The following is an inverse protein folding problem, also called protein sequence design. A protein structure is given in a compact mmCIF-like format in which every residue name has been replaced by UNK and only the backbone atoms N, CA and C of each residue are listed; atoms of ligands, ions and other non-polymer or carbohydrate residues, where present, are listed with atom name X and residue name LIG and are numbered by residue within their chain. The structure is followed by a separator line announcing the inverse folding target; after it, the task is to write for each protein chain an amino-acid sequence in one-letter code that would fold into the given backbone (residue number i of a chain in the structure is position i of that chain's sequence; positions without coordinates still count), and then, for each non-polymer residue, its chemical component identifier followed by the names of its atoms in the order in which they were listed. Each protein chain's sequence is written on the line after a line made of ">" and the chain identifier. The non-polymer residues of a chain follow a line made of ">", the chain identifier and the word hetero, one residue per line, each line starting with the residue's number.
data_IF_785970176331
#
_entry.id   IF_785970176331
#
_cell.length_a   1.000
_cell.length_b   1.000
_cell.length_c   1.000
_cell.angle_alpha   90.00
_cell.angle_beta   90.00
_cell.angle_gamma   90.00
#
_symmetry.space_group_name_H-M   'P 1'
#
loop_
_entity.id
_entity.type
_entity.pdbx_description
1 polymer ?
#
# COMPACT_ATOMS: atom_id res chain seq x y z
N UNK A 1 -3.00 -5.25 19.44
CA UNK A 1 -3.71 -4.51 18.37
C UNK A 1 -3.58 -5.06 17.15
N UNK A 2 -4.82 -5.72 16.41
CA UNK A 2 -3.80 -6.76 15.17
C UNK A 2 -3.95 -5.07 14.33
N UNK A 3 -2.76 -4.61 13.67
CA UNK A 3 -2.57 -3.79 12.88
C UNK A 3 -3.84 -3.34 11.77
N UNK A 4 -4.09 -2.79 11.53
CA UNK A 4 -5.73 -2.68 10.20
C UNK A 4 -4.42 -2.86 8.92
N UNK A 5 -4.94 -3.41 7.82
CA UNK A 5 -4.76 -2.83 6.01
C UNK A 5 -4.80 -1.57 6.16
N UNK A 6 -5.63 -1.05 6.57
CA UNK A 6 -5.98 0.49 5.78
C UNK A 6 -4.99 1.57 6.35
N UNK A 7 -4.47 1.18 7.69
CA UNK A 7 -3.71 2.07 8.73
C UNK A 7 -2.53 2.05 8.33
N UNK A 8 -2.18 0.94 8.11
CA UNK A 8 -0.38 0.31 7.46
C UNK A 8 -0.75 0.57 6.24
N UNK A 9 -1.48 0.64 4.89
CA UNK A 9 -1.58 1.49 3.71
C UNK A 9 -1.34 2.55 3.71
N UNK A 10 -2.22 3.70 4.94
CA UNK A 10 -2.12 4.72 4.90
C UNK A 10 -0.35 5.24 5.12
N UNK A 11 -0.52 4.86 5.88
CA UNK A 11 1.46 5.02 6.60
C UNK A 11 2.11 4.70 5.42
N UNK A 12 2.01 3.60 4.80
CA UNK A 12 2.73 3.40 3.79
C UNK A 12 3.38 4.56 2.43
N UNK A 13 1.99 5.36 2.18
CA UNK A 13 1.64 6.09 1.33
C UNK A 13 2.23 7.59 1.60
N UNK A 14 2.07 8.09 2.54
CA UNK A 14 3.11 8.89 3.39
C UNK A 14 4.67 8.67 3.28
N UNK A 15 5.32 7.55 3.26
CA UNK A 15 6.66 7.06 2.71
C UNK A 15 7.19 7.29 2.09
N UNK A 16 6.38 6.88 0.77
CA UNK A 16 5.99 6.67 -0.65
C UNK A 16 5.87 8.47 -1.06
N UNK A 17 5.48 8.93 -0.37
CA UNK A 17 5.27 10.59 -0.83
C UNK A 17 6.68 11.09 -0.49
N UNK A 18 6.57 10.86 0.52
CA UNK A 18 8.03 11.87 1.07
C UNK A 18 9.07 11.14 0.39
N UNK A 19 9.21 10.08 -0.01
CA UNK A 19 10.54 9.28 -1.36
C UNK A 19 10.01 10.09 -2.55
N UNK A 20 9.46 10.84 -2.83
CA UNK A 20 9.04 11.34 -4.09
C UNK A 20 8.08 10.39 -5.48
N UNK A 21 7.47 9.41 -4.66
CA UNK A 21 7.05 8.55 -5.30
C UNK A 21 5.22 8.48 -5.29
N UNK A 22 4.91 9.88 -5.56
CA UNK A 22 3.47 10.58 -5.10
C UNK A 22 2.40 9.97 -5.86
N UNK A 23 2.90 9.19 -6.93
CA UNK A 23 1.53 8.51 -7.90
C UNK A 23 1.29 7.56 -7.07
N UNK A 24 2.16 6.96 -5.99
CA UNK A 24 1.68 5.58 -5.38
C UNK A 24 0.75 6.21 -3.88
N UNK A 25 1.55 7.19 -3.49
CA UNK A 25 0.72 7.69 -2.58
C UNK A 25 -0.66 8.25 -3.04
N UNK A 26 -1.33 8.57 -4.10
CA UNK A 26 -2.58 8.98 -4.28
C UNK A 26 -3.21 8.13 -4.62
N UNK A 27 -2.77 6.82 -5.52
CA UNK A 27 -3.44 5.13 -6.14
C UNK A 27 -3.75 4.95 -4.45
N UNK A 28 -3.11 4.50 -3.46
CA UNK A 28 -3.29 4.35 -2.23
C UNK A 28 -4.49 4.59 -1.41
N UNK A 29 -4.36 6.10 -1.54
CA UNK A 29 -5.33 7.20 -0.67
C UNK A 29 -6.86 7.40 -1.44
N UNK A 30 -6.67 7.22 -2.81
CA UNK A 30 -8.05 6.77 -3.34
C UNK A 30 -8.28 5.17 -3.07
N UNK A 31 -7.91 4.21 -3.34
CA UNK A 31 -7.92 2.71 -2.90
C UNK A 31 -8.95 3.39 -1.78
N UNK A 32 -8.68 3.60 -0.56
CA UNK A 32 -9.27 3.97 0.70
C UNK A 32 -10.47 4.43 0.67
N UNK A 33 -10.20 5.97 -0.22
CA UNK A 33 -11.17 7.04 0.35
C UNK A 33 -12.45 6.65 -0.41
N UNK A 34 -12.18 5.93 -1.86
CA UNK A 34 -13.27 5.86 -3.27
C UNK A 34 -13.22 4.62 -3.38
N UNK A 35 -13.31 3.54 -2.92
CA UNK A 35 -14.06 2.67 -3.21
C UNK A 35 -15.25 2.10 -2.69
N UNK A 36 -15.86 1.65 -2.94
CA UNK A 36 -17.93 0.87 -2.90
C UNK A 36 -17.33 0.07 -1.62
N UNK A 37 -16.65 -1.24 -2.03
CA UNK A 37 -16.54 -2.27 -0.78
C UNK A 37 -15.25 -2.79 -0.75
N UNK A 38 -15.07 -3.28 0.64
CA UNK A 38 -14.01 -3.78 1.04
C UNK A 38 -12.67 -4.73 0.35
N UNK A 39 -13.77 -5.77 -0.49
CA UNK A 39 -12.94 -6.22 -1.37
C UNK A 39 -12.52 -5.36 -2.36
N UNK A 40 -12.86 -4.26 -2.92
CA UNK A 40 -12.41 -3.37 -4.06
C UNK A 40 -11.43 -2.58 -3.65
N UNK A 41 -11.42 -2.52 -2.33
CA UNK A 41 -10.40 -1.38 -1.32
C UNK A 41 -9.26 -2.47 -1.43
N UNK A 42 -9.31 -3.69 -1.05
CA UNK A 42 -8.40 -4.64 -0.79
C UNK A 42 -7.64 -4.98 -2.17
N UNK A 43 -8.49 -5.16 -3.22
CA UNK A 43 -8.22 -5.21 -4.70
C UNK A 43 -6.94 -4.34 -5.13
N UNK A 44 -7.88 -3.22 -5.13
CA UNK A 44 -7.03 -1.68 -5.41
C UNK A 44 -6.04 -1.75 -5.18
N UNK A 45 -5.47 -1.89 -3.86
CA UNK A 45 -4.44 -2.06 -2.75
C UNK A 45 -3.45 -2.92 -3.51
N UNK A 46 -3.65 -4.16 -3.23
CA UNK A 46 -3.30 -5.03 -4.55
C UNK A 46 -2.38 -4.85 -5.15
N UNK A 47 -2.98 -4.39 -5.99
CA UNK A 47 -2.92 -4.23 -7.83
C UNK A 47 -1.65 -2.60 -7.72
N UNK A 48 -1.74 -1.74 -6.85
CA UNK A 48 -1.31 -0.13 -6.76
C UNK A 48 0.13 -1.10 -6.39
N UNK A 49 0.31 -1.66 -5.11
CA UNK A 49 1.56 -2.16 -4.42
C UNK A 49 2.52 -3.17 -5.51
N UNK A 50 2.09 -3.59 -5.97
CA UNK A 50 3.02 -5.16 -7.10
C UNK A 50 3.44 -4.32 -7.93
N UNK A 51 2.62 -2.94 -8.40
CA UNK A 51 3.02 -2.53 -9.48
C UNK A 51 4.37 -1.47 -9.15
N UNK A 52 4.77 -1.31 -7.76
CA UNK A 52 6.12 -0.76 -7.13
C UNK A 52 6.66 -1.34 -7.83
N UNK A 53 7.68 -0.72 -7.98
CA UNK A 53 9.33 -1.38 -8.25
C UNK A 53 10.33 -1.17 -7.09
N UNK A 54 9.92 -2.16 -6.51
CA UNK A 54 10.90 -2.43 -5.12
C UNK A 54 12.42 -2.06 -5.50
N UNK A 55 13.10 -2.49 -6.56
CA UNK A 55 14.50 -2.83 -6.76
C UNK A 55 14.68 -1.36 -7.71
N UNK A 56 13.97 -0.18 -8.36
CA UNK A 56 14.22 0.46 -9.13
C UNK A 56 13.96 1.91 -7.67
N UNK A 57 13.19 1.83 -6.63
CA UNK A 57 12.81 2.77 -6.20
C UNK A 57 13.82 3.59 -5.10
N UNK A 58 13.67 4.66 -4.45
CA UNK A 58 14.20 5.33 -3.20
C UNK A 58 13.98 4.54 -1.79
N UNK A 59 13.37 3.50 -1.97
CA UNK A 59 13.08 2.33 -0.57
C UNK A 59 14.17 2.00 0.05
N UNK A 60 14.42 1.70 1.29
CA UNK A 60 15.22 1.31 2.25
C UNK A 60 14.09 -0.37 2.60
N UNK A 61 15.04 -1.30 3.47
CA UNK A 61 14.90 -2.25 3.57
C UNK A 61 13.25 -2.33 4.41
N UNK A 62 13.09 -1.57 5.44
CA UNK A 62 11.88 -1.47 6.40
C UNK A 62 10.88 -0.92 5.22
N UNK A 63 10.74 0.10 4.55
CA UNK A 63 10.13 0.44 3.15
C UNK A 63 9.25 -1.09 2.39
N UNK A 64 10.49 -1.85 2.17
CA UNK A 64 10.25 -3.01 1.69
C UNK A 64 9.23 -3.88 2.20
N UNK A 65 9.69 -3.96 3.55
CA UNK A 65 9.28 -5.05 4.16
C UNK A 65 7.55 -4.81 4.77
N UNK A 66 7.39 -3.35 4.89
CA UNK A 66 5.94 -2.83 4.96
C UNK A 66 5.24 -3.20 3.90
N UNK A 67 5.43 -3.06 2.51
CA UNK A 67 5.31 -3.40 1.16
C UNK A 67 4.70 -4.42 1.68
N UNK A 68 5.95 -5.57 1.78
CA UNK A 68 5.19 -7.14 1.65
C UNK A 68 4.43 -7.65 2.78
N UNK A 69 4.64 -6.93 3.85
CA UNK A 69 3.39 -6.99 5.29
C UNK A 69 2.14 -6.77 4.69
N UNK A 70 2.17 -5.85 3.73
CA UNK A 70 0.82 -5.42 3.67
C UNK A 70 0.02 -6.17 2.48
N UNK A 71 1.19 -6.86 1.21
CA UNK A 71 0.21 -7.35 0.13
C UNK A 71 -0.08 -8.85 0.67
N UNK A 72 0.55 -8.81 2.16
CA UNK A 72 0.63 -10.62 2.52
C UNK A 72 -0.90 -10.40 3.43
N UNK A 73 -0.97 -9.85 3.97
CA UNK A 73 -2.25 -9.36 4.92
C UNK A 73 -3.39 -9.35 3.97
N UNK A 74 -3.18 -8.86 2.64
CA UNK A 74 -4.24 -8.40 1.56
C UNK A 74 -4.66 -10.22 1.28
N UNK A 75 -3.63 -10.43 0.89
CA UNK A 75 -3.76 -11.65 0.36
C UNK A 75 -4.68 -12.70 1.09
N UNK A 76 -4.55 -12.91 2.59
CA UNK A 76 -4.67 -13.88 3.51
C UNK A 76 -6.27 -13.40 4.11
N UNK A 77 -6.24 -11.93 2.88
CA UNK A 77 -8.13 -11.56 3.36
C UNK A 77 -9.01 -11.93 2.28
N UNK A 78 -8.70 -12.07 1.26
CA UNK A 78 -9.06 -12.00 0.09
C UNK A 78 -9.37 -14.24 -0.49
#
# INVERSE_FOLDING_TARGET
>A
MKNDIYTDSKKLAVILDKKGLHFYYENIIDAIEYSSTATETLMKLRFVLKEIDIDNSNLNKSDKGLIEEILNKINDSL
#
